data_IF_700679291343
#
_entry.id   IF_700679291343
#
_cell.length_a   1.000
_cell.length_b   1.000
_cell.length_c   1.000
_cell.angle_alpha   90.00
_cell.angle_beta   90.00
_cell.angle_gamma   90.00
#
_symmetry.space_group_name_H-M   'P 1'
#
loop_
_entity.id
_entity.type
_entity.pdbx_description
1 polymer ?
#
# COMPACT_ATOMS: atom_id res chain seq x y z
N UNK A 1 -51.45 -41.34 24.12
CA UNK A 1 -51.64 -42.07 23.26
C UNK A 1 -53.01 -42.09 22.85
N UNK A 2 -54.33 -42.08 23.77
CA UNK A 2 -55.44 -41.95 22.98
C UNK A 2 -55.67 -41.04 22.12
N UNK A 3 -55.13 -39.83 22.59
CA UNK A 3 -54.97 -38.59 21.93
C UNK A 3 -54.54 -38.06 19.94
N UNK A 4 -53.40 -39.37 20.50
CA UNK A 4 -52.74 -39.03 18.87
C UNK A 4 -52.93 -40.45 18.50
N UNK A 5 -53.51 -41.55 18.88
CA UNK A 5 -54.32 -42.60 18.08
C UNK A 5 -55.91 -41.32 17.23
N UNK A 6 -56.40 -41.13 17.63
CA UNK A 6 -57.60 -40.24 17.48
C UNK A 6 -57.02 -39.00 16.66
N UNK A 7 -55.61 -38.69 16.54
CA UNK A 7 -55.18 -37.73 15.51
C UNK A 7 -54.95 -37.85 14.13
N UNK A 8 -54.37 -39.36 14.25
CA UNK A 8 -54.18 -39.88 13.60
C UNK A 8 -54.96 -40.88 12.75
N UNK A 9 -56.03 -41.53 13.08
CA UNK A 9 -57.74 -41.88 12.68
C UNK A 9 -58.43 -40.68 11.58
N UNK A 10 -58.15 -39.74 12.43
CA UNK A 10 -58.97 -38.27 11.63
C UNK A 10 -57.97 -38.05 10.30
N UNK A 11 -56.59 -37.67 10.79
CA UNK A 11 -55.70 -37.58 9.43
C UNK A 11 -55.90 -37.94 8.24
N UNK A 12 -56.07 -39.77 8.55
CA UNK A 12 -56.46 -40.76 7.74
C UNK A 12 -57.71 -40.50 7.00
N UNK A 13 -58.56 -40.45 7.73
CA UNK A 13 -60.15 -40.17 7.00
C UNK A 13 -59.97 -38.93 6.12
N UNK A 14 -59.62 -37.77 6.72
CA UNK A 14 -59.49 -36.64 6.04
C UNK A 14 -58.56 -36.61 4.73
N UNK A 15 -57.73 -37.79 4.67
CA UNK A 15 -57.18 -37.40 3.77
C UNK A 15 -57.50 -38.66 2.48
N UNK A 16 -57.79 -40.02 3.07
CA UNK A 16 -58.46 -40.84 2.37
C UNK A 16 -59.88 -41.29 2.06
N UNK A 17 -60.56 -40.51 3.35
CA UNK A 17 -61.92 -41.04 3.49
C UNK A 17 -61.94 -42.48 3.82
N UNK A 18 -61.64 -42.87 4.53
CA UNK A 18 -61.47 -44.24 5.55
C UNK A 18 -61.40 -44.20 6.82
N UNK A 19 -62.84 -44.96 7.14
CA UNK A 19 -63.17 -44.68 8.43
C UNK A 19 -62.51 -45.67 9.34
N UNK A 20 -61.16 -45.87 10.31
CA UNK A 20 -60.43 -46.71 10.54
C UNK A 20 -60.73 -46.41 12.21
N UNK A 21 -60.65 -47.78 12.73
CA UNK A 21 -61.48 -47.98 14.45
C UNK A 21 -60.00 -48.15 14.75
N UNK A 22 -59.85 -48.22 16.64
CA UNK A 22 -58.91 -48.41 17.05
C UNK A 22 -58.39 -49.66 17.40
N UNK A 23 -59.21 -50.58 16.53
CA UNK A 23 -58.78 -52.12 17.16
C UNK A 23 -58.07 -52.70 15.80
N UNK A 24 -58.53 -51.70 14.46
CA UNK A 24 -57.54 -52.11 13.65
C UNK A 24 -56.12 -52.55 13.62
N UNK A 25 -55.43 -53.36 12.89
CA UNK A 25 -54.45 -53.44 12.88
C UNK A 25 -53.18 -52.72 12.00
N UNK A 26 -54.12 -51.92 11.20
CA UNK A 26 -53.36 -50.28 10.25
C UNK A 26 -53.41 -49.25 10.81
N UNK A 27 -53.94 -49.15 12.10
CA UNK A 27 -53.63 -48.57 13.38
C UNK A 27 -52.18 -48.70 14.03
N UNK A 28 -52.10 -49.98 14.66
CA UNK A 28 -50.94 -49.85 14.98
C UNK A 28 -49.45 -50.05 13.52
N UNK A 29 -49.99 -50.07 12.50
CA UNK A 29 -49.01 -49.94 11.20
C UNK A 29 -48.71 -48.43 11.47
N UNK A 30 -49.66 -47.59 11.40
CA UNK A 30 -49.78 -46.40 11.31
C UNK A 30 -48.63 -45.63 12.78
N UNK A 31 -49.47 -46.20 13.60
CA UNK A 31 -48.21 -45.64 14.67
C UNK A 31 -47.00 -45.83 14.72
N UNK A 32 -46.33 -47.16 14.07
CA UNK A 32 -45.19 -47.48 14.26
C UNK A 32 -44.66 -46.75 13.23
N UNK A 33 -45.29 -46.78 12.02
CA UNK A 33 -44.85 -45.63 10.95
C UNK A 33 -44.20 -44.51 11.48
N UNK A 34 -44.98 -43.38 12.17
CA UNK A 34 -45.19 -42.45 12.76
C UNK A 34 -44.50 -42.27 13.62
N UNK A 35 -43.82 -43.51 14.71
CA UNK A 35 -42.51 -43.29 15.22
C UNK A 35 -41.41 -43.41 14.80
N UNK A 36 -41.41 -44.41 13.68
CA UNK A 36 -40.18 -43.98 12.75
C UNK A 36 -39.79 -42.80 12.06
N UNK A 37 -40.74 -42.24 11.31
CA UNK A 37 -40.79 -40.63 10.75
C UNK A 37 -40.18 -40.27 12.21
N UNK A 38 -41.02 -39.83 13.17
CA UNK A 38 -40.28 -38.52 13.92
C UNK A 38 -38.88 -38.95 14.55
N UNK A 39 -38.24 -40.17 15.13
CA UNK A 39 -37.23 -40.76 15.00
C UNK A 39 -36.32 -40.53 13.88
N UNK A 40 -36.42 -40.36 12.97
CA UNK A 40 -35.89 -40.20 11.64
C UNK A 40 -35.52 -38.66 11.85
N UNK A 41 -36.78 -37.87 11.41
CA UNK A 41 -37.29 -36.64 11.13
C UNK A 41 -35.80 -35.39 12.83
N UNK A 42 -35.98 -36.15 14.16
CA UNK A 42 -35.23 -36.06 15.12
C UNK A 42 -33.69 -36.20 14.99
N UNK A 43 -33.50 -37.28 14.30
CA UNK A 43 -32.11 -37.54 14.00
C UNK A 43 -31.38 -36.97 12.71
N UNK A 44 -32.15 -36.31 12.08
CA UNK A 44 -31.76 -35.29 10.65
C UNK A 44 -31.75 -33.87 11.13
N UNK A 45 -32.97 -33.58 12.38
CA UNK A 45 -32.23 -32.19 12.87
C UNK A 45 -31.37 -32.03 13.99
N UNK A 46 -30.67 -33.33 14.57
CA UNK A 46 -29.59 -32.78 15.27
C UNK A 46 -28.27 -32.95 14.78
N UNK A 47 -28.34 -33.90 13.37
CA UNK A 47 -27.32 -33.68 12.01
C UNK A 47 -27.01 -32.46 11.76
N UNK A 48 -28.03 -31.93 10.96
CA UNK A 48 -27.98 -30.53 10.74
C UNK A 48 -27.53 -29.46 11.36
N UNK A 49 -28.16 -29.84 12.52
CA UNK A 49 -27.76 -28.73 13.48
C UNK A 49 -26.07 -28.73 14.18
N UNK A 50 -25.50 -29.78 14.28
CA UNK A 50 -24.20 -30.31 14.34
C UNK A 50 -23.57 -29.82 13.10
N UNK A 51 -23.80 -30.08 11.85
CA UNK A 51 -23.18 -29.81 10.69
C UNK A 51 -23.20 -28.09 10.68
N UNK A 52 -23.83 -27.24 10.87
CA UNK A 52 -24.18 -25.79 11.02
C UNK A 52 -23.35 -25.09 12.05
N UNK A 53 -23.30 -25.95 13.42
CA UNK A 53 -22.26 -25.18 14.17
C UNK A 53 -20.71 -25.40 13.84
N UNK A 54 -20.89 -26.51 13.22
CA UNK A 54 -19.07 -26.91 12.48
C UNK A 54 -19.05 -25.96 11.55
N UNK A 55 -20.06 -26.06 10.43
CA UNK A 55 -19.67 -24.64 9.62
C UNK A 55 -19.46 -22.96 10.28
N UNK A 56 -20.72 -22.47 11.20
CA UNK A 56 -20.39 -21.52 11.61
C UNK A 56 -19.23 -21.27 12.37
N UNK A 57 -18.10 -22.28 13.66
CA UNK A 57 -17.12 -22.51 13.46
C UNK A 57 -15.93 -22.13 12.90
N UNK A 58 -15.94 -23.17 11.44
CA UNK A 58 -15.07 -22.50 10.53
C UNK A 58 -15.57 -21.07 9.38
N UNK A 59 -16.13 -21.13 9.70
CA UNK A 59 -17.00 -19.83 9.37
C UNK A 59 -16.16 -18.09 10.09
N UNK A 60 -16.44 -18.45 11.52
CA UNK A 60 -15.66 -17.28 12.29
C UNK A 60 -14.09 -17.24 12.29
N UNK A 61 -13.69 -18.27 12.11
CA UNK A 61 -11.96 -18.64 12.14
C UNK A 61 -11.64 -18.03 10.59
N UNK A 62 -12.22 -18.48 9.65
CA UNK A 62 -11.84 -17.44 8.37
C UNK A 62 -12.09 -16.45 8.71
N UNK A 63 -13.19 -15.50 9.32
CA UNK A 63 -13.36 -14.24 9.45
C UNK A 63 -12.00 -13.51 10.29
N UNK A 64 -12.20 -14.28 11.31
CA UNK A 64 -10.82 -14.01 11.67
C UNK A 64 -9.00 -13.70 11.52
N UNK A 65 -9.23 -15.24 10.34
CA UNK A 65 -8.00 -14.74 9.54
C UNK A 65 -7.89 -13.79 8.67
N UNK A 66 -8.99 -13.54 8.00
CA UNK A 66 -9.09 -12.30 7.16
C UNK A 66 -8.66 -11.05 7.64
N UNK A 67 -9.58 -10.30 9.24
CA UNK A 67 -9.49 -9.63 9.61
C UNK A 67 -7.28 -9.25 10.11
N UNK A 68 -7.26 -10.19 10.49
CA UNK A 68 -5.80 -10.63 11.24
C UNK A 68 -5.32 -10.27 9.71
N UNK A 69 -5.01 -10.83 8.67
CA UNK A 69 -4.42 -10.80 7.26
C UNK A 69 -4.79 -9.37 6.76
N UNK A 70 -5.86 -8.01 6.81
CA UNK A 70 -5.97 -6.93 6.25
C UNK A 70 -5.02 -6.41 7.67
N UNK A 71 -5.54 -6.27 8.81
CA UNK A 71 -4.52 -5.68 10.23
C UNK A 71 -2.74 -5.84 9.76
N UNK A 72 -2.32 -6.78 8.62
CA UNK A 72 -0.83 -6.83 8.97
C UNK A 72 -0.85 -5.90 7.23
N UNK A 73 -1.70 -6.09 6.57
CA UNK A 73 -1.78 -5.55 5.16
C UNK A 73 -1.76 -3.98 5.73
N UNK A 74 -2.24 -3.57 6.22
CA UNK A 74 -2.23 -2.07 6.62
C UNK A 74 -1.28 -1.17 7.54
N UNK A 75 -0.88 -2.45 8.41
CA UNK A 75 0.24 -2.54 9.07
C UNK A 75 1.84 -2.03 7.86
N UNK A 76 2.29 -3.11 7.27
CA UNK A 76 2.77 -3.22 6.32
C UNK A 76 2.32 -1.80 5.05
N UNK A 77 1.41 -1.37 4.86
CA UNK A 77 1.23 0.10 4.20
C UNK A 77 1.64 0.98 5.17
N UNK A 78 1.41 1.47 5.78
CA UNK A 78 1.81 2.56 6.67
C UNK A 78 4.05 2.34 6.47
N UNK A 79 4.36 0.91 7.34
CA UNK A 79 5.31 1.21 7.29
C UNK A 79 6.66 1.04 5.86
N UNK A 80 5.63 0.94 5.11
CA UNK A 80 6.41 0.94 3.43
C UNK A 80 6.21 2.62 2.94
N UNK A 81 5.17 3.35 3.59
CA UNK A 81 4.65 4.86 3.39
C UNK A 81 5.85 5.74 4.08
N UNK A 82 6.24 5.18 5.15
CA UNK A 82 6.87 5.80 5.82
C UNK A 82 8.44 5.56 5.62
N UNK A 83 9.24 4.64 4.82
CA UNK A 83 10.18 3.83 4.11
C UNK A 83 10.05 4.86 2.76
N UNK A 84 9.16 4.81 1.86
CA UNK A 84 8.93 5.68 0.80
C UNK A 84 8.81 7.28 0.85
N UNK A 85 8.81 8.16 2.28
CA UNK A 85 8.67 9.44 2.68
C UNK A 85 10.18 9.22 2.93
N UNK A 86 10.73 8.58 3.71
CA UNK A 86 12.15 8.57 4.31
C UNK A 86 13.24 8.82 3.13
N UNK A 87 12.67 7.81 2.34
CA UNK A 87 13.96 7.64 1.06
C UNK A 87 13.60 8.97 0.37
N UNK A 88 12.56 9.61 -0.02
CA UNK A 88 12.35 11.14 -0.87
C UNK A 88 12.99 11.92 0.01
N UNK A 89 12.71 12.01 1.62
CA UNK A 89 13.34 12.74 1.84
C UNK A 89 14.63 12.85 2.34
N UNK A 90 15.54 11.70 1.92
CA UNK A 90 17.10 11.21 1.65
C UNK A 90 17.45 11.95 0.07
N UNK A 91 16.96 11.28 -0.76
CA UNK A 91 16.57 11.64 -2.37
C UNK A 91 16.97 13.43 -2.23
N UNK A 92 15.90 14.44 -1.39
CA UNK A 92 15.81 15.85 -1.65
C UNK A 92 17.28 16.36 -1.45
N UNK A 93 17.51 15.78 0.18
CA UNK A 93 18.89 16.12 0.71
C UNK A 93 19.91 16.07 0.00
N UNK A 94 20.21 14.90 -0.30
CA UNK A 94 21.02 14.92 -1.65
C UNK A 94 21.38 15.39 -3.05
N UNK A 95 19.85 16.00 -3.48
CA UNK A 95 20.01 16.43 -4.43
C UNK A 95 20.32 18.10 -4.26
N UNK A 96 19.44 18.18 -3.40
CA UNK A 96 20.16 19.62 -2.63
C UNK A 96 22.15 20.06 -2.55
N UNK A 97 22.10 18.99 -1.31
CA UNK A 97 23.54 18.84 -1.76
C UNK A 97 24.49 19.15 -3.10
N UNK A 98 24.33 18.49 -3.58
CA UNK A 98 24.99 18.35 -5.25
C UNK A 98 24.02 19.55 -6.30
N UNK A 99 23.57 19.95 -5.88
CA UNK A 99 22.73 21.41 -6.55
C UNK A 99 23.52 22.84 -5.81
N UNK A 100 23.90 22.85 -4.55
CA UNK A 100 24.56 23.61 -3.54
C UNK A 100 26.07 23.34 -3.60
N UNK A 101 26.40 22.50 -3.86
CA UNK A 101 27.98 21.95 -4.36
C UNK A 101 28.15 22.62 -5.82
N UNK A 102 27.53 22.11 -6.90
CA UNK A 102 27.22 22.59 -8.25
C UNK A 102 27.66 24.59 -8.15
N UNK A 103 26.57 24.98 -7.69
CA UNK A 103 26.01 26.62 -7.47
C UNK A 103 27.76 26.80 -7.17
N UNK A 104 28.13 26.31 -6.23
CA UNK A 104 29.32 27.25 -4.90
C UNK A 104 30.63 26.45 -6.33
N UNK A 105 31.07 25.68 -6.80
CA UNK A 105 31.96 25.62 -7.96
C UNK A 105 31.88 26.38 -9.33
N UNK A 106 30.63 26.52 -9.52
CA UNK A 106 30.33 27.53 -10.86
C UNK A 106 30.69 28.88 -10.11
N UNK A 107 29.99 29.33 -8.90
CA UNK A 107 30.44 30.86 -8.05
C UNK A 107 31.86 31.17 -8.50
N UNK A 108 32.70 30.40 -7.98
CA UNK A 108 34.26 30.15 -7.71
C UNK A 108 34.54 30.22 -8.86
N UNK A 109 34.44 29.62 -9.94
CA UNK A 109 34.41 29.63 -11.26
C UNK A 109 34.66 30.94 -12.18
N UNK A 110 32.84 31.24 -11.54
CA UNK A 110 33.43 33.20 -12.24
C UNK A 110 33.83 33.91 -11.84
N UNK A 111 34.43 33.54 -10.45
CA UNK A 111 34.97 34.82 -9.30
C UNK A 111 36.23 34.96 -10.02
N UNK A 112 36.88 33.48 -10.01
CA UNK A 112 38.32 33.68 -10.70
C UNK A 112 38.81 33.64 -11.98
N UNK A 113 37.92 33.11 -13.17
CA UNK A 113 37.43 33.90 -14.00
C UNK A 113 37.42 35.28 -14.47
N UNK A 114 36.62 35.92 -13.55
CA UNK A 114 36.90 37.40 -13.48
C UNK A 114 38.21 37.74 -12.92
N UNK A 115 38.84 37.65 -11.79
CA UNK A 115 40.14 38.37 -11.02
C UNK A 115 40.94 37.69 -12.65
N UNK A 116 40.80 36.84 -12.83
CA UNK A 116 42.21 36.63 -14.30
C UNK A 116 41.84 37.38 -15.32
N UNK A 117 40.85 38.00 -15.61
CA UNK A 117 40.28 38.73 -16.81
C UNK A 117 41.31 40.25 -16.40
N UNK A 118 40.56 40.75 -15.45
CA UNK A 118 40.92 41.81 -14.64
C UNK A 118 42.47 42.11 -14.46
N UNK A 119 43.11 40.87 -13.91
CA UNK A 119 44.35 41.30 -13.79
C UNK A 119 45.67 41.03 -14.90
N UNK A 120 44.87 40.12 -16.26
CA UNK A 120 45.73 40.20 -17.48
C UNK A 120 45.00 41.59 -18.24
N UNK A 121 43.72 42.10 -17.62
CA UNK A 121 43.99 43.87 -18.50
C UNK A 121 44.54 44.86 -17.69
N UNK A 122 44.90 45.05 -16.32
CA UNK A 122 45.85 45.61 -15.75
C UNK A 122 46.97 45.55 -16.24
N UNK A 123 47.69 44.04 -16.42
CA UNK A 123 48.70 43.45 -16.96
C UNK A 123 49.10 44.26 -18.21
N UNK A 124 48.03 44.32 -18.94
CA UNK A 124 48.58 44.69 -20.56
C UNK A 124 48.38 46.13 -20.62
N UNK A 125 47.56 47.05 -19.97
CA UNK A 125 47.70 48.29 -19.93
C UNK A 125 49.22 48.83 -19.05
N UNK A 126 49.54 48.19 -18.36
CA UNK A 126 50.65 48.29 -17.85
C UNK A 126 52.11 48.03 -18.87
N UNK A 127 52.11 46.98 -19.31
CA UNK A 127 52.85 46.66 -20.50
C UNK A 127 53.04 48.01 -21.54
N UNK A 128 51.79 48.18 -22.12
CA UNK A 128 51.74 49.19 -23.16
C UNK A 128 51.92 50.10 -22.89
N UNK A 129 52.04 50.95 -21.42
CA UNK A 129 52.62 52.30 -20.40
C UNK A 129 54.20 51.96 -20.63
N UNK A 130 54.61 51.25 -20.52
CA UNK A 130 56.08 51.29 -20.34
C UNK A 130 56.63 51.16 -22.33
N UNK A 131 56.09 50.49 -22.76
CA UNK A 131 56.68 50.25 -24.38
C UNK A 131 56.86 51.85 -24.83
N UNK A 132 55.61 52.61 -24.40
CA UNK A 132 55.16 53.95 -24.53
C UNK A 132 56.26 54.73 -24.20
N UNK A 133 56.83 54.76 -23.22
CA UNK A 133 57.75 55.53 -22.48
C UNK A 133 59.10 55.09 -22.57
N UNK A 134 59.67 53.78 -22.94
CA UNK A 134 60.54 53.36 -23.82
C UNK A 134 60.85 54.19 -25.47
N UNK A 135 59.72 53.98 -25.93
CA UNK A 135 59.68 54.94 -27.45
C UNK A 135 60.04 56.15 -27.29
N UNK A 136 59.43 57.02 -26.45
CA UNK A 136 59.58 58.28 -26.28
C UNK A 136 61.26 58.82 -25.47
N UNK A 137 62.04 57.82 -24.69
CA UNK A 137 62.90 58.00 -24.25
C UNK A 137 64.41 58.09 -25.39
N UNK A 138 63.87 56.74 -26.26
CA UNK A 138 64.30 56.71 -27.37
C UNK A 138 64.87 57.89 -28.49
N UNK A 139 63.53 58.43 -28.22
CA UNK A 139 63.18 59.22 -29.59
C UNK A 139 64.18 60.80 -28.56
N UNK A 140 63.99 61.18 -27.30
CA UNK A 140 64.38 62.16 -26.65
C UNK A 140 66.07 62.05 -27.02
N UNK A 141 66.74 60.40 -26.60
CA UNK A 141 67.59 60.62 -26.49
C UNK A 141 68.87 60.76 -27.87
N UNK A 142 67.82 60.83 -29.23
CA UNK A 142 68.29 60.55 -30.79
C UNK A 142 68.09 62.19 -30.60
N UNK A 143 67.17 62.78 -30.66
CA UNK A 143 67.28 64.50 -30.56
C UNK A 143 68.31 64.77 -29.95
N UNK A 144 68.69 64.54 -28.62
CA UNK A 144 69.61 65.23 -28.01
C UNK A 144 71.17 64.75 -28.50
N UNK A 145 71.21 63.21 -29.14
CA UNK A 145 72.35 63.02 -30.19
C UNK A 145 72.92 64.10 -31.25
N UNK A 146 71.52 63.83 -32.14
CA UNK A 146 71.68 65.16 -33.11
C UNK A 146 71.95 66.42 -33.06
N UNK A 147 71.65 66.98 -32.02
CA UNK A 147 71.65 67.69 -31.46
C UNK A 147 73.22 68.57 -30.84
N UNK A 148 74.01 67.90 -30.65
CA UNK A 148 75.54 68.08 -29.87
C UNK A 148 76.57 67.34 -31.14
#
# INVERSE_FOLDING_TARGET
MDAEIKRIINKVFETTGVKLDRTDPLIAVLLMQYSYFDDAVSKLKTEQQESYEDYLGQFITKADELINAVNRLETNRQAMLLELLQKNEELASQNEERVYARLKVNLDNVSTNRREITFVLRLSIFVAICCAASTIFSIIRLLLFINN
#
